data_IF_396884862170
#
_entry.id   IF_396884862170
#
_cell.length_a   1.000
_cell.length_b   1.000
_cell.length_c   1.000
_cell.angle_alpha   90.00
_cell.angle_beta   90.00
_cell.angle_gamma   90.00
#
_symmetry.space_group_name_H-M   'P 1'
#
loop_
_entity.id
_entity.type
_entity.pdbx_description
1 polymer ?
#
# COMPACT_ATOMS: atom_id res chain seq x y z
N UNK A 1 13.65 -7.58 -14.73
CA UNK A 1 12.05 -6.08 -14.71
C UNK A 1 13.15 -5.38 -15.06
N UNK A 2 13.21 -4.20 -16.26
CA UNK A 2 13.26 -2.61 -16.39
C UNK A 2 12.29 -1.98 -15.70
N UNK A 3 12.41 -0.59 -15.11
CA UNK A 3 11.28 0.72 -15.19
C UNK A 3 10.31 -0.04 -16.45
N UNK A 4 9.11 0.43 -15.92
CA UNK A 4 7.60 0.87 -16.77
C UNK A 4 7.05 2.01 -16.06
N UNK A 5 7.08 2.47 -17.90
CA UNK A 5 6.34 3.99 -17.69
C UNK A 5 4.98 3.98 -17.17
N UNK A 6 4.46 5.32 -16.58
CA UNK A 6 3.78 5.17 -15.98
C UNK A 6 3.11 4.47 -14.93
N UNK A 7 3.86 3.86 -14.29
CA UNK A 7 3.61 2.68 -13.33
C UNK A 7 4.35 3.34 -12.30
N UNK A 8 3.92 3.35 -10.80
CA UNK A 8 5.03 2.88 -9.24
C UNK A 8 5.70 1.80 -9.50
N UNK A 9 6.65 1.86 -9.88
CA UNK A 9 7.78 0.50 -9.57
C UNK A 9 8.16 0.91 -8.57
N UNK A 10 8.10 -0.49 -7.56
CA UNK A 10 8.22 -0.99 -6.22
C UNK A 10 9.52 -2.01 -6.12
N UNK A 11 10.11 -2.26 -7.29
CA UNK A 11 11.06 -3.10 -7.29
C UNK A 11 12.44 -2.69 -6.59
N UNK A 12 12.62 -1.40 -6.00
CA UNK A 12 13.90 -1.36 -5.23
C UNK A 12 13.71 -1.13 -4.14
N UNK A 13 12.93 -1.95 -3.22
CA UNK A 13 12.92 -1.93 -1.44
C UNK A 13 12.25 -0.86 -1.54
N UNK A 14 12.79 -0.04 -0.25
CA UNK A 14 11.75 1.13 0.07
C UNK A 14 11.87 2.24 -0.58
N UNK A 15 12.08 1.59 -1.84
CA UNK A 15 12.34 3.37 -3.08
C UNK A 15 11.43 2.99 -3.89
N UNK A 16 10.51 3.80 -4.63
CA UNK A 16 8.97 3.63 -5.43
C UNK A 16 9.56 4.84 -6.16
N UNK A 17 9.62 4.30 -7.46
CA UNK A 17 10.00 4.91 -8.67
C UNK A 17 8.70 5.18 -9.69
N UNK A 18 8.20 6.25 -9.92
CA UNK A 18 7.11 6.71 -11.01
C UNK A 18 8.55 7.32 -12.54
N UNK A 19 8.15 7.17 -13.57
CA UNK A 19 8.71 7.51 -14.44
C UNK A 19 7.20 7.55 -15.89
N UNK A 20 7.45 8.88 -15.95
CA UNK A 20 6.39 9.55 -17.45
C UNK A 20 6.90 8.48 -19.00
N UNK A 21 7.80 8.80 -18.92
CA UNK A 21 8.63 8.03 -20.14
C UNK A 21 9.57 7.86 -20.11
N UNK A 22 10.21 6.49 -20.68
CA UNK A 22 11.23 6.24 -20.58
C UNK A 22 11.71 5.64 -22.60
N UNK A 23 12.88 5.95 -22.07
CA UNK A 23 13.61 6.16 -23.18
C UNK A 23 13.54 4.52 -23.97
N UNK A 24 13.97 4.09 -25.49
CA UNK A 24 14.10 2.46 -25.81
C UNK A 24 15.56 2.11 -25.48
N UNK A 25 16.00 2.52 -24.84
CA UNK A 25 17.70 2.18 -24.64
C UNK A 25 17.35 2.08 -22.82
N UNK A 26 16.34 2.35 -22.28
CA UNK A 26 16.27 2.51 -20.73
C UNK A 26 17.30 3.25 -20.35
N UNK A 27 18.06 3.87 -20.54
CA UNK A 27 18.98 4.74 -19.64
C UNK A 27 18.13 6.62 -19.52
N UNK A 28 17.46 7.02 -20.79
CA UNK A 28 17.05 8.10 -20.02
C UNK A 28 15.68 7.78 -19.93
N UNK A 29 14.76 9.00 -19.10
CA UNK A 29 14.05 9.12 -18.14
C UNK A 29 13.26 10.76 -18.16
N UNK A 30 12.16 10.16 -18.38
CA UNK A 30 11.27 11.91 -18.54
C UNK A 30 10.51 12.16 -17.40
N UNK A 31 10.00 12.99 -16.50
CA UNK A 31 9.13 13.06 -15.81
C UNK A 31 9.13 12.00 -14.61
N UNK A 32 10.30 12.43 -13.87
CA UNK A 32 10.36 11.43 -12.41
C UNK A 32 10.16 12.13 -10.66
N UNK A 33 9.40 10.85 -10.70
CA UNK A 33 8.86 11.20 -9.38
C UNK A 33 9.12 9.93 -8.10
N UNK A 34 10.75 10.58 -7.19
CA UNK A 34 10.82 9.21 -6.54
C UNK A 34 10.11 9.32 -4.94
N UNK A 35 9.41 8.26 -4.40
CA UNK A 35 9.45 8.23 -2.85
C UNK A 35 10.65 7.08 -2.55
N UNK A 36 11.62 7.82 -1.29
CA UNK A 36 12.47 7.40 -0.62
C UNK A 36 12.33 6.94 0.95
N UNK A 37 11.91 6.45 1.33
CA UNK A 37 11.42 5.92 2.44
C UNK A 37 12.20 4.83 3.29
N UNK A 38 14.04 4.48 2.93
CA UNK A 38 14.21 3.93 3.64
C UNK A 38 14.84 4.55 5.35
N UNK A 39 14.46 5.27 5.23
CA UNK A 39 14.66 6.35 6.63
C UNK A 39 13.28 6.16 7.50
N UNK A 40 12.81 5.33 8.19
CA UNK A 40 11.59 5.45 8.85
C UNK A 40 11.10 6.72 9.75
N UNK A 41 11.83 8.05 9.88
CA UNK A 41 12.16 8.65 10.65
C UNK A 41 11.87 9.94 9.79
N UNK A 42 12.11 9.82 8.19
CA UNK A 42 11.99 11.04 7.23
C UNK A 42 11.24 10.49 6.12
N UNK A 43 10.33 11.27 5.71
CA UNK A 43 9.92 11.04 3.93
C UNK A 43 10.82 11.71 2.98
N UNK A 44 10.75 10.88 1.94
CA UNK A 44 11.69 12.07 0.84
C UNK A 44 11.23 12.04 -0.13
N UNK A 45 10.31 13.05 -1.16
CA UNK A 45 10.06 13.17 -2.08
C UNK A 45 10.61 13.99 -3.21
N UNK A 46 11.18 12.90 -4.02
CA UNK A 46 12.39 13.55 -5.24
C UNK A 46 11.18 13.70 -6.75
N UNK A 47 11.43 14.99 -6.74
CA UNK A 47 10.91 15.55 -8.75
C UNK A 47 11.94 15.82 -9.27
N UNK A 48 11.84 15.13 -10.64
CA UNK A 48 13.02 15.96 -11.45
C UNK A 48 12.07 15.70 -13.06
N UNK A 49 13.03 16.60 -13.69
CA UNK A 49 12.47 16.72 -15.44
C UNK A 49 12.42 15.64 -16.04
N UNK A 50 14.14 15.64 -16.05
CA UNK A 50 14.92 14.41 -16.72
C UNK A 50 15.67 13.75 -15.48
N UNK A 51 16.37 11.88 -15.99
CA UNK A 51 16.96 11.07 -15.31
C UNK A 51 17.43 10.36 -16.26
N UNK A 52 18.77 9.49 -15.59
CA UNK A 52 19.93 8.77 -16.12
C UNK A 52 19.62 7.27 -15.24
N UNK A 53 19.34 6.16 -15.90
CA UNK A 53 20.12 5.12 -15.28
C UNK A 53 21.84 4.88 -16.17
N UNK A 54 22.68 4.69 -15.07
CA UNK A 54 23.99 4.50 -14.81
C UNK A 54 23.97 2.94 -14.20
N UNK A 55 24.49 1.96 -15.03
CA UNK A 55 24.76 1.14 -14.54
C UNK A 55 26.18 0.64 -13.93
N UNK A 56 26.57 0.35 -13.06
CA UNK A 56 28.55 0.06 -13.12
C UNK A 56 28.21 -0.95 -12.45
N UNK A 57 28.84 -2.06 -13.89
CA UNK A 57 28.99 -4.02 -13.66
C UNK A 57 29.72 -3.88 -12.93
N UNK A 58 30.83 -3.41 -12.86
CA UNK A 58 32.04 -3.44 -11.74
C UNK A 58 31.97 -3.52 -10.30
N UNK A 59 30.78 -2.93 -9.88
CA UNK A 59 30.07 -2.69 -8.63
C UNK A 59 28.66 -3.95 -8.18
N UNK A 60 27.96 -3.97 -9.55
CA UNK A 60 26.54 -4.32 -9.43
C UNK A 60 25.89 -3.62 -8.95
N UNK A 61 25.89 -2.25 -8.87
CA UNK A 61 25.30 -0.52 -8.57
C UNK A 61 24.60 0.11 -9.55
N UNK A 62 23.03 0.00 -9.49
CA UNK A 62 22.41 0.73 -10.62
C UNK A 62 22.06 2.36 -9.58
N UNK A 63 22.76 3.44 -10.14
CA UNK A 63 23.13 5.09 -10.31
C UNK A 63 21.48 5.33 -11.02
N UNK A 64 20.20 6.14 -10.38
CA UNK A 64 19.56 7.14 -10.70
C UNK A 64 19.66 8.33 -10.46
N UNK A 65 20.61 8.82 -11.57
CA UNK A 65 21.24 10.54 -11.98
C UNK A 65 19.60 10.90 -11.97
N UNK A 66 18.95 12.36 -11.12
CA UNK A 66 18.20 12.90 -11.63
C UNK A 66 18.78 14.55 -11.50
N UNK A 67 17.97 14.96 -12.91
CA UNK A 67 18.60 16.20 -13.16
C UNK A 67 17.25 17.20 -13.02
N UNK A 68 17.74 18.30 -12.68
CA UNK A 68 17.07 19.60 -12.54
C UNK A 68 15.46 19.76 -11.80
N UNK A 69 15.71 19.01 -10.70
CA UNK A 69 14.27 18.58 -9.81
C UNK A 69 14.84 19.25 -8.41
N UNK A 70 13.81 19.17 -7.84
CA UNK A 70 13.49 19.41 -6.04
C UNK A 70 13.78 18.05 -5.25
N UNK A 71 13.68 18.31 -3.95
CA UNK A 71 13.61 16.91 -2.43
C UNK A 71 12.52 18.14 -2.01
N UNK A 72 11.89 17.12 -1.64
CA UNK A 72 10.88 17.74 -0.74
C UNK A 72 11.28 16.59 0.52
N UNK A 73 11.54 17.15 1.83
CA UNK A 73 11.78 16.17 2.95
C UNK A 73 10.93 16.52 4.10
N UNK A 74 10.09 15.93 4.39
CA UNK A 74 9.98 15.40 5.89
C UNK A 74 9.96 14.79 7.02
N UNK A 75 10.16 15.19 8.37
CA UNK A 75 10.24 14.32 9.44
C UNK A 75 9.24 13.64 9.93
N UNK A 76 9.16 12.74 9.29
CA UNK A 76 7.88 11.67 9.95
C UNK A 76 8.03 11.24 11.42
N UNK A 77 7.81 12.07 12.61
CA UNK A 77 7.75 11.51 13.63
C UNK A 77 6.88 10.44 13.97
N UNK A 78 7.01 9.09 13.90
CA UNK A 78 6.11 8.42 14.69
C UNK A 78 5.12 9.06 15.74
N UNK A 79 3.85 9.45 15.15
CA UNK A 79 3.22 10.12 16.35
C UNK A 79 3.05 8.46 17.14
N UNK A 80 4.28 9.00 18.63
CA UNK A 80 4.01 8.08 19.25
C UNK A 80 2.24 7.71 19.76
N UNK A 81 1.86 6.23 19.48
CA UNK A 81 0.43 6.71 19.96
C UNK A 81 0.31 6.57 21.25
N UNK A 82 -0.42 7.28 21.87
CA UNK A 82 -0.69 7.43 23.21
C UNK A 82 -0.37 5.56 23.87
N UNK A 83 0.43 5.50 24.95
CA UNK A 83 0.68 4.26 25.03
C UNK A 83 -0.89 3.52 25.13
N UNK A 84 -1.01 2.25 24.63
CA UNK A 84 -2.23 1.54 23.95
C UNK A 84 -2.40 0.51 25.02
N UNK A 85 -3.54 0.09 26.18
CA UNK A 85 -3.64 -0.74 26.39
C UNK A 85 -4.01 -2.07 25.69
N UNK A 86 -2.82 -3.03 26.22
CA UNK A 86 -2.65 -4.62 25.44
C UNK A 86 -2.20 -4.39 24.13
N UNK A 87 -1.25 -3.17 23.72
CA UNK A 87 -0.71 -3.37 22.12
C UNK A 87 0.62 -3.28 22.90
N UNK A 88 1.15 -4.63 22.24
CA UNK A 88 3.09 -4.60 22.79
C UNK A 88 3.64 -4.03 22.02
N UNK A 89 3.38 -4.01 20.88
CA UNK A 89 4.33 -3.26 19.89
C UNK A 89 4.24 -1.63 19.80
N UNK A 90 5.27 -1.16 19.11
CA UNK A 90 4.97 0.34 19.28
C UNK A 90 4.76 0.66 17.97
N UNK A 91 3.32 1.40 17.10
CA UNK A 91 3.25 0.71 16.17
C UNK A 91 3.71 1.83 15.43
N UNK A 92 4.13 1.71 13.96
CA UNK A 92 5.08 2.10 13.42
C UNK A 92 4.35 2.76 12.09
N UNK A 93 3.77 3.86 12.66
CA UNK A 93 2.28 4.39 11.40
C UNK A 93 1.50 5.54 12.21
N UNK A 94 2.32 5.85 13.02
CA UNK A 94 1.57 7.47 13.53
C UNK A 94 1.30 8.35 12.32
N UNK A 95 0.42 9.35 12.61
CA UNK A 95 0.46 10.32 11.44
C UNK A 95 1.46 11.13 11.57
N UNK A 96 2.49 11.50 10.74
CA UNK A 96 3.54 12.48 11.19
C UNK A 96 2.75 13.43 11.56
N UNK A 97 3.21 14.34 12.76
CA UNK A 97 3.38 15.60 13.04
C UNK A 97 4.73 16.63 11.98
N UNK A 98 4.20 16.91 10.97
CA UNK A 98 5.95 17.34 10.65
C UNK A 98 6.07 18.66 11.67
N UNK A 99 7.36 17.89 11.79
CA UNK A 99 7.85 19.02 12.86
C UNK A 99 9.23 19.75 12.26
N UNK A 100 9.17 19.40 11.39
CA UNK A 100 10.27 20.15 9.86
C UNK A 100 9.77 19.31 8.68
N UNK A 101 9.93 20.62 7.70
CA UNK A 101 9.60 20.60 6.70
C UNK A 101 10.75 21.18 5.38
N UNK A 102 11.88 20.52 4.87
CA UNK A 102 12.53 20.80 4.13
C UNK A 102 12.72 20.99 2.25
N UNK A 103 12.69 21.72 2.07
CA UNK A 103 12.64 21.96 0.37
C UNK A 103 14.38 22.12 0.05
N UNK A 104 14.64 21.37 -1.37
CA UNK A 104 15.83 21.93 -1.87
C UNK A 104 15.87 21.47 -3.62
N UNK A 105 16.15 22.66 -3.84
CA UNK A 105 16.26 22.30 -5.50
C UNK A 105 17.69 21.91 -5.96
N UNK A 106 17.60 20.99 -6.64
CA UNK A 106 19.30 20.77 -7.31
C UNK A 106 19.36 21.09 -8.93
N UNK A 107 20.53 20.98 -9.18
CA UNK A 107 20.94 20.37 -10.55
C UNK A 107 20.97 19.16 -10.98
N UNK A 108 21.86 18.24 -10.10
CA UNK A 108 21.76 16.92 -10.07
C UNK A 108 22.49 16.38 -9.24
N UNK A 109 21.40 15.17 -8.94
CA UNK A 109 21.14 14.14 -7.42
C UNK A 109 21.26 12.78 -7.68
N UNK A 110 22.14 11.84 -7.29
CA UNK A 110 22.49 10.72 -7.51
C UNK A 110 22.14 10.04 -6.69
N UNK A 111 21.40 9.25 -6.96
CA UNK A 111 21.17 8.27 -5.44
C UNK A 111 21.23 6.36 -6.06
N UNK A 112 21.52 5.97 -5.47
CA UNK A 112 22.00 4.54 -5.27
C UNK A 112 20.86 3.73 -5.21
N UNK A 113 20.79 2.57 -6.31
CA UNK A 113 19.36 1.45 -6.29
C UNK A 113 20.04 0.19 -6.01
N UNK A 114 19.52 -0.65 -4.94
CA UNK A 114 20.81 -1.25 -4.02
C UNK A 114 19.50 -2.56 -4.94
N UNK A 115 20.10 -3.51 -5.70
CA UNK A 115 19.10 -4.72 -6.66
C UNK A 115 18.44 -5.90 -5.67
N UNK A 116 19.78 -5.98 -4.38
CA UNK A 116 20.27 -7.24 -3.99
C UNK A 116 18.99 -7.51 -3.06
N UNK A 117 17.54 -7.50 -3.23
CA UNK A 117 16.50 -7.44 -2.35
C UNK A 117 15.69 -7.41 -3.44
N UNK A 118 14.96 -8.52 -4.29
CA UNK A 118 13.66 -8.63 -5.09
C UNK A 118 12.67 -8.89 -4.29
N UNK A 119 12.90 -9.82 -2.93
CA UNK A 119 11.81 -10.01 -1.99
C UNK A 119 11.53 -9.07 -0.98
N UNK A 120 11.82 -7.89 -0.78
CA UNK A 120 11.84 -6.83 -0.21
C UNK A 120 11.02 -5.96 -1.34
N UNK A 121 9.91 -6.13 -1.44
CA UNK A 121 8.49 -5.44 -1.60
C UNK A 121 8.57 -4.20 -0.70
N UNK A 122 9.07 -3.05 -1.07
CA UNK A 122 8.79 -2.08 0.07
C UNK A 122 7.58 -2.43 1.21
N UNK A 123 7.86 -2.20 2.19
CA UNK A 123 6.90 -2.61 3.40
C UNK A 123 4.97 -1.96 2.84
N UNK A 124 4.30 -2.48 1.92
CA UNK A 124 3.04 -1.79 2.04
C UNK A 124 2.96 -1.61 3.30
N UNK A 125 2.85 -0.46 3.60
CA UNK A 125 2.83 0.55 4.70
C UNK A 125 1.11 -0.06 5.45
N UNK A 126 1.84 -1.00 6.20
CA UNK A 126 0.88 -2.17 7.07
C UNK A 126 -0.47 -0.96 7.49
N UNK A 127 -1.45 -1.22 6.70
CA UNK A 127 -2.90 0.01 7.28
C UNK A 127 -2.89 -0.29 8.59
N UNK A 128 -2.50 0.81 9.43
CA UNK A 128 -1.87 1.24 10.98
C UNK A 128 -3.60 0.37 11.34
N UNK A 129 -4.71 0.88 10.92
CA UNK A 129 -5.87 0.08 11.17
C UNK A 129 -6.00 -1.00 11.23
N UNK A 130 -5.43 -2.03 10.88
CA UNK A 130 -5.70 -3.54 10.58
C UNK A 130 -5.41 -4.16 11.61
N UNK A 131 -3.82 -3.53 12.57
CA UNK A 131 -3.55 -4.82 13.52
C UNK A 131 -3.88 -3.88 15.05
N UNK A 132 -4.78 -2.82 14.77
CA UNK A 132 -5.65 -2.70 16.08
C UNK A 132 -6.64 -3.50 16.50
N UNK A 133 -6.64 -3.85 18.13
CA UNK A 133 -8.11 -4.27 18.74
C UNK A 133 -9.13 -4.11 18.66
N UNK A 134 -10.22 -4.77 18.52
CA UNK A 134 -11.42 -3.92 18.61
C UNK A 134 -11.77 -2.92 19.31
N UNK A 135 -11.28 -3.38 20.67
CA UNK A 135 -11.36 -1.96 21.71
C UNK A 135 -10.73 -0.54 21.05
N UNK A 136 -9.32 -1.07 20.66
CA UNK A 136 -8.23 0.02 20.21
C UNK A 136 -9.17 0.70 19.43
N UNK A 137 -9.90 0.18 17.81
CA UNK A 137 -10.15 0.71 16.95
C UNK A 137 -11.73 1.65 17.45
N UNK A 138 -12.26 1.13 18.14
CA UNK A 138 -13.51 1.94 18.70
C UNK A 138 -13.21 3.46 19.74
N UNK A 139 -12.01 3.20 20.06
CA UNK A 139 -11.40 4.12 20.52
C UNK A 139 -11.11 5.26 19.62
N UNK A 140 -10.14 5.11 18.64
CA UNK A 140 -10.07 5.73 17.52
C UNK A 140 -11.32 6.59 17.06
N UNK A 141 -12.18 5.88 17.02
CA UNK A 141 -13.35 6.61 15.82
C UNK A 141 -13.37 7.61 16.83
N UNK A 142 -14.10 7.74 17.87
CA UNK A 142 -14.03 8.65 18.55
C UNK A 142 -12.90 9.36 19.00
N UNK A 143 -12.05 9.66 18.50
CA UNK A 143 -10.86 10.53 18.76
C UNK A 143 -10.79 12.12 17.72
N UNK A 144 -10.58 10.56 16.48
CA UNK A 144 -10.70 11.35 15.75
C UNK A 144 -12.39 12.55 15.38
N UNK A 145 -12.18 13.72 15.09
CA UNK A 145 -13.61 14.58 14.93
C UNK A 145 -13.61 14.50 12.94
N UNK A 146 -12.65 14.29 11.97
CA UNK A 146 -12.76 14.44 10.90
C UNK A 146 -13.17 13.19 10.16
N UNK A 147 -14.36 13.38 9.45
CA UNK A 147 -14.88 11.76 8.61
C UNK A 147 -13.64 11.93 7.96
N UNK A 148 -12.84 12.19 7.54
CA UNK A 148 -11.63 11.89 6.32
C UNK A 148 -11.18 10.91 7.01
N UNK A 149 -10.57 11.30 8.35
CA UNK A 149 -9.57 10.52 9.20
C UNK A 149 -10.59 9.08 9.88
N UNK A 150 -11.77 9.36 10.25
CA UNK A 150 -12.56 8.35 11.09
C UNK A 150 -12.85 7.23 9.77
N UNK A 151 -13.14 7.47 8.19
CA UNK A 151 -13.64 7.07 7.47
C UNK A 151 -12.64 5.18 7.03
N UNK A 152 -11.14 5.39 7.76
CA UNK A 152 -11.07 3.81 6.99
C UNK A 152 -10.62 3.12 8.75
N UNK A 153 -11.14 3.40 10.09
CA UNK A 153 -11.43 3.06 11.01
C UNK A 153 -12.51 2.06 11.18
N UNK A 154 -13.77 2.77 10.53
CA UNK A 154 -14.68 2.35 10.71
C UNK A 154 -15.15 1.53 9.10
N UNK A 155 -14.81 1.53 8.42
CA UNK A 155 -14.37 0.86 7.02
C UNK A 155 -13.89 -0.41 7.89
N UNK A 156 -12.82 -0.52 8.75
CA UNK A 156 -11.81 -1.86 9.15
C UNK A 156 -12.65 -2.30 10.50
N UNK A 157 -13.57 -1.71 11.04
CA UNK A 157 -14.51 -1.90 11.99
C UNK A 157 -16.03 -2.66 11.34
N UNK A 158 -16.61 -2.35 10.20
CA UNK A 158 -17.72 -3.22 9.44
C UNK A 158 -17.08 -4.53 9.28
N UNK A 159 -16.04 -4.31 8.38
CA UNK A 159 -15.33 -5.65 7.49
C UNK A 159 -14.67 -7.04 8.59
N UNK A 160 -14.36 -6.45 9.62
CA UNK A 160 -14.66 -7.21 11.02
C UNK A 160 -15.94 -8.20 10.78
N UNK A 161 -16.91 -7.51 11.01
CA UNK A 161 -17.97 -8.08 11.48
C UNK A 161 -19.21 -8.72 10.02
N UNK A 162 -18.57 -8.05 9.10
CA UNK A 162 -19.27 -8.34 7.93
C UNK A 162 -18.36 -10.08 7.60
N UNK A 163 -17.27 -10.02 7.53
CA UNK A 163 -16.39 -11.86 7.37
C UNK A 163 -17.73 -13.09 7.99
N UNK A 164 -17.73 -12.54 9.50
CA UNK A 164 -18.07 -13.54 9.80
C UNK A 164 -19.97 -13.70 9.85
N UNK A 165 -20.30 -12.86 9.70
CA UNK A 165 -21.92 -12.42 9.41
C UNK A 165 -22.47 -13.38 7.62
N UNK A 166 -21.45 -13.14 6.78
CA UNK A 166 -21.39 -13.50 5.30
C UNK A 166 -21.38 -15.16 5.56
N UNK A 167 -20.36 -15.75 6.25
CA UNK A 167 -20.85 -17.35 6.35
C UNK A 167 -22.48 -17.28 6.73
N UNK A 168 -22.71 -16.95 7.70
CA UNK A 168 -24.34 -17.13 8.29
C UNK A 168 -25.51 -16.66 7.24
N UNK A 169 -24.80 -15.99 6.02
CA UNK A 169 -26.06 -15.31 5.04
C UNK A 169 -25.82 -16.65 3.81
N UNK A 170 -24.39 -16.62 3.64
CA UNK A 170 -24.33 -18.05 2.91
C UNK A 170 -24.88 -19.29 3.09
N UNK A 171 -24.65 -19.68 4.09
CA UNK A 171 -25.32 -20.76 5.19
C UNK A 171 -26.82 -20.96 5.10
N UNK A 172 -27.65 -19.48 5.24
CA UNK A 172 -29.30 -19.48 4.78
C UNK A 172 -29.48 -19.26 3.82
N UNK A 173 -28.34 -18.97 2.95
CA UNK A 173 -29.21 -18.60 1.21
C UNK A 173 -28.72 -20.25 0.53
N UNK A 174 -27.72 -21.01 1.09
CA UNK A 174 -27.28 -22.31 0.32
C UNK A 174 -27.93 -23.12 0.81
N UNK A 175 -29.13 -23.18 2.03
CA UNK A 175 -29.81 -24.37 2.46
C UNK A 175 -31.53 -24.50 1.67
N UNK A 176 -32.15 -23.32 1.25
CA UNK A 176 -33.39 -23.56 0.90
C UNK A 176 -32.90 -23.64 -0.81
N UNK A 177 -31.85 -23.60 -1.13
CA UNK A 177 -31.15 -23.48 -2.61
C UNK A 177 -30.60 -25.41 -2.63
N UNK A 178 -30.43 -25.93 -1.61
CA UNK A 178 -30.13 -27.43 -1.27
C UNK A 178 -31.26 -28.43 -1.34
N UNK A 179 -32.55 -27.96 -0.68
CA UNK A 179 -33.69 -28.42 -0.69
C UNK A 179 -34.28 -28.18 -1.53
N UNK A 180 -34.41 -27.13 -2.25
CA UNK A 180 -35.50 -27.23 -3.40
C UNK A 180 -35.20 -27.98 -4.61
N UNK A 181 -34.03 -28.38 -4.64
CA UNK A 181 -33.53 -29.48 -5.64
C UNK A 181 -33.72 -30.91 -5.61
N UNK A 182 -35.06 -31.03 -5.01
CA UNK A 182 -35.75 -32.22 -5.16
C UNK A 182 -35.50 -33.62 -6.14
N UNK A 183 -35.22 -33.32 -7.39
CA UNK A 183 -35.33 -34.70 -8.21
C UNK A 183 -34.49 -34.40 -9.63
N UNK A 184 -32.89 -35.27 -9.14
CA UNK A 184 -31.93 -35.34 -10.29
C UNK A 184 -30.76 -33.86 -10.03
N UNK A 185 -30.51 -32.93 -9.18
CA UNK A 185 -29.61 -31.71 -9.16
C UNK A 185 -28.66 -31.48 -8.38
N UNK A 186 -28.07 -32.92 -7.43
CA UNK A 186 -27.07 -32.66 -6.52
C UNK A 186 -25.82 -31.67 -7.06
N UNK A 187 -25.24 -32.07 -8.24
CA UNK A 187 -24.65 -31.07 -9.19
C UNK A 187 -25.32 -29.27 -9.31
N UNK A 188 -26.04 -29.49 -9.59
CA UNK A 188 -26.71 -28.05 -9.99
C UNK A 188 -26.78 -27.08 -8.52
N UNK A 189 -27.15 -27.44 -7.48
CA UNK A 189 -26.63 -26.99 -5.91
C UNK A 189 -25.38 -26.39 -5.86
N UNK A 190 -24.25 -27.67 -5.91
CA UNK A 190 -23.10 -27.15 -6.18
C UNK A 190 -22.61 -26.42 -6.83
N UNK A 191 -22.72 -25.96 -8.31
CA UNK A 191 -22.48 -24.98 -9.21
C UNK A 191 -22.97 -24.00 -8.67
N UNK A 192 -24.39 -24.21 -8.21
CA UNK A 192 -25.10 -22.53 -8.34
C UNK A 192 -24.15 -21.60 -6.96
N UNK A 193 -24.00 -23.02 -6.01
CA UNK A 193 -23.09 -22.12 -4.62
C UNK A 193 -21.79 -22.19 -5.14
N UNK A 194 -21.30 -22.55 -6.13
CA UNK A 194 -19.61 -21.72 -6.68
C UNK A 194 -19.83 -20.58 -7.30
N UNK A 195 -21.31 -20.37 -7.94
CA UNK A 195 -21.10 -19.12 -8.72
C UNK A 195 -21.33 -18.42 -7.59
N UNK A 196 -22.42 -18.36 -6.90
CA UNK A 196 -22.35 -17.06 -5.87
C UNK A 196 -21.37 -16.94 -5.02
N UNK A 197 -20.36 -17.96 -4.69
CA UNK A 197 -18.91 -17.49 -4.07
C UNK A 197 -17.99 -16.73 -5.74
N UNK A 198 -17.86 -17.42 -6.22
CA UNK A 198 -16.94 -16.29 -7.21
C UNK A 198 -17.61 -15.13 -7.53
N UNK A 199 -19.33 -14.69 -7.43
CA UNK A 199 -19.08 -13.86 -7.86
C UNK A 199 -19.62 -12.86 -6.24
N UNK A 200 -19.48 -13.38 -5.54
CA UNK A 200 -19.66 -12.16 -4.11
C UNK A 200 -17.93 -11.74 -4.37
N UNK A 201 -17.00 -12.85 -4.34
CA UNK A 201 -15.42 -12.68 -4.40
C UNK A 201 -14.75 -11.40 -5.31
N UNK A 202 -15.97 -11.76 -6.59
CA UNK A 202 -15.72 -10.50 -7.59
C UNK A 202 -15.78 -9.03 -7.09
N UNK A 203 -17.42 -9.11 -6.59
CA UNK A 203 -17.58 -7.46 -6.08
C UNK A 203 -16.81 -7.27 -4.80
N UNK A 204 -16.52 -8.17 -4.00
CA UNK A 204 -15.78 -7.26 -2.75
C UNK A 204 -14.31 -6.93 -3.40
N UNK A 205 -13.44 -7.59 -4.30
CA UNK A 205 -12.32 -7.89 -4.96
C UNK A 205 -12.54 -6.34 -5.66
N UNK A 206 -13.52 -5.75 -6.72
CA UNK A 206 -13.73 -4.84 -7.16
C UNK A 206 -14.02 -3.49 -5.94
N UNK A 207 -14.73 -3.77 -4.99
CA UNK A 207 -15.08 -2.46 -3.86
C UNK A 207 -14.01 -2.13 -2.74
N UNK A 208 -12.83 -3.19 -3.56
CA UNK A 208 -11.84 -3.22 -2.15
C UNK A 208 -10.39 -2.39 -2.63
#
# INVERSE_FOLDING_TARGET
SGLQERVFNATFGDVIIYVEDVSASQVALRGLLVSDERDPKISRIITAREGRLLTDEANRRITLRLLNGAVNEADVLPAAPPPLPGVDKNPTGGAAAGSRYRFTNFAVYDMSLSVDSPLKSAPRLEKPEKDLSLGALLTRIGEFPDAYRRAPYEVELHKRFAFPVAALVFALVAFPLAVRSHRGGRSIALVASLVILVSYYMLMTSLE
#
